data_IF_266944428455
#
_entry.id   IF_266944428455
#
_cell.length_a   1.000
_cell.length_b   1.000
_cell.length_c   1.000
_cell.angle_alpha   90.00
_cell.angle_beta   90.00
_cell.angle_gamma   90.00
#
_symmetry.space_group_name_H-M   'P 1'
#
loop_
_entity.id
_entity.type
_entity.pdbx_description
1 polymer ?
#
# COMPACT_ATOMS: atom_id res chain seq x y z
N UNK A 1 9.86 -19.84 -0.98
CA UNK A 1 11.13 -18.57 -0.83
C UNK A 1 9.79 -17.33 0.09
N UNK A 2 10.99 -16.81 1.16
CA UNK A 2 10.12 -15.82 1.40
C UNK A 2 10.65 -14.18 0.42
N UNK A 3 9.28 -13.78 -0.03
CA UNK A 3 9.67 -12.80 -1.51
C UNK A 3 9.04 -11.19 -0.44
N UNK A 4 8.34 -10.63 0.71
CA UNK A 4 8.13 -10.02 1.21
C UNK A 4 7.05 -10.26 2.09
N UNK A 5 6.23 -8.60 2.99
CA UNK A 5 5.74 -8.96 3.54
C UNK A 5 4.47 -7.76 3.17
N UNK A 6 3.55 -7.63 4.04
CA UNK A 6 2.87 -6.72 4.04
C UNK A 6 2.28 -6.14 5.55
N UNK A 7 1.93 -5.30 5.85
CA UNK A 7 1.59 -4.41 7.12
C UNK A 7 -0.01 -3.94 7.02
N UNK A 8 -0.27 -3.67 8.38
CA UNK A 8 -1.09 -2.70 8.57
C UNK A 8 -0.88 -2.00 9.78
N UNK A 9 -0.81 -0.53 9.78
CA UNK A 9 -0.19 0.24 11.12
C UNK A 9 -1.80 1.25 11.39
N UNK A 10 -1.89 1.06 12.71
CA UNK A 10 -3.25 1.90 12.89
C UNK A 10 -2.62 3.43 13.40
N UNK A 11 -2.97 4.18 12.21
CA UNK A 11 -2.70 5.77 12.95
C UNK A 11 -3.98 6.30 13.55
N UNK A 12 -4.95 5.51 14.16
CA UNK A 12 -5.80 6.55 14.78
C UNK A 12 -6.84 5.09 15.28
N UNK A 13 -6.48 4.35 16.76
CA UNK A 13 -7.72 3.21 17.21
C UNK A 13 -9.13 3.30 17.46
N UNK A 14 -8.60 5.05 17.68
CA UNK A 14 -10.68 5.85 17.93
C UNK A 14 -10.86 5.63 16.36
N UNK A 15 -10.61 5.69 15.50
CA UNK A 15 -11.62 6.37 14.05
C UNK A 15 -11.11 5.50 13.08
N UNK A 16 -10.50 4.41 13.66
CA UNK A 16 -10.26 2.96 12.75
C UNK A 16 -9.48 2.84 11.86
N UNK A 17 -8.82 4.17 11.67
CA UNK A 17 -7.85 4.55 10.24
C UNK A 17 -6.63 3.75 10.77
N UNK A 18 -6.43 3.40 9.22
CA UNK A 18 -5.54 2.02 8.63
C UNK A 18 -4.50 2.23 8.22
N UNK A 19 -3.57 2.27 8.15
CA UNK A 19 -2.50 2.59 6.70
C UNK A 19 -1.87 0.94 6.66
N UNK A 20 -2.01 0.89 5.08
CA UNK A 20 -1.39 -0.34 4.50
C UNK A 20 -0.15 -0.23 3.67
N UNK A 21 0.97 -1.08 4.12
CA UNK A 21 2.31 -1.22 3.54
C UNK A 21 2.50 -2.36 2.81
N UNK A 22 3.00 -2.38 1.38
CA UNK A 22 3.54 -3.62 1.32
C UNK A 22 5.52 -3.24 1.05
N UNK A 23 5.93 -4.34 1.20
CA UNK A 23 7.39 -4.24 1.06
C UNK A 23 7.89 -5.86 0.39
N UNK A 24 8.35 -5.71 -1.09
CA UNK A 24 8.71 -7.05 -1.67
C UNK A 24 10.23 -6.70 -1.72
N UNK A 25 11.04 -8.02 -1.75
CA UNK A 25 12.51 -7.47 -1.37
C UNK A 25 12.99 -7.60 -2.71
N UNK A 26 13.49 -6.36 -2.91
CA UNK A 26 13.47 -5.42 -4.30
C UNK A 26 15.22 -5.75 -4.08
N UNK A 27 15.97 -5.37 -2.92
CA UNK A 27 17.20 -5.42 -3.18
C UNK A 27 18.15 -6.69 -3.78
N UNK A 28 17.81 -7.67 -3.57
CA UNK A 28 18.28 -9.01 -3.82
C UNK A 28 17.72 -9.67 -4.91
N UNK A 29 15.97 -9.68 -5.27
CA UNK A 29 15.30 -10.22 -6.15
C UNK A 29 14.19 -9.78 -7.20
N UNK A 30 14.89 -8.74 -8.23
CA UNK A 30 14.20 -8.31 -8.90
C UNK A 30 13.20 -9.38 -10.18
N UNK A 31 13.51 -10.27 -9.84
CA UNK A 31 12.95 -11.81 -10.74
C UNK A 31 11.49 -11.62 -9.88
N UNK A 32 11.06 -10.90 -9.04
CA UNK A 32 9.85 -11.40 -8.85
C UNK A 32 9.00 -9.42 -8.56
N UNK A 33 9.51 -8.71 -9.21
CA UNK A 33 9.10 -7.29 -9.90
C UNK A 33 7.89 -8.02 -11.03
N UNK A 34 7.04 -7.41 -11.54
CA UNK A 34 6.17 -7.20 -12.37
C UNK A 34 5.33 -8.18 -12.55
N UNK A 35 5.34 -9.21 -11.77
CA UNK A 35 4.74 -10.51 -11.82
C UNK A 35 3.21 -10.55 -11.02
N UNK A 36 2.86 -9.51 -10.59
CA UNK A 36 1.16 -9.39 -10.42
C UNK A 36 1.45 -9.63 -8.49
N UNK A 37 2.10 -10.25 -7.87
CA UNK A 37 2.44 -10.42 -6.43
C UNK A 37 1.67 -9.02 -5.35
N UNK A 38 2.42 -7.95 -5.93
CA UNK A 38 1.91 -6.81 -5.20
C UNK A 38 0.47 -6.73 -5.27
N UNK A 39 -0.47 -7.11 -6.42
CA UNK A 39 -1.05 -6.86 -6.59
C UNK A 39 -2.57 -7.77 -6.29
N UNK A 40 -2.14 -8.93 -6.19
CA UNK A 40 -2.47 -10.28 -5.67
C UNK A 40 -2.76 -10.40 -4.04
N UNK A 41 -1.57 -9.75 -3.27
CA UNK A 41 -1.38 -9.52 -1.91
C UNK A 41 -2.95 -8.09 -1.74
N UNK A 42 -2.42 -7.22 -2.45
CA UNK A 42 -3.50 -5.84 -2.21
C UNK A 42 -5.02 -6.54 -2.42
N UNK A 43 -5.35 -7.25 -3.60
CA UNK A 43 -6.40 -7.43 -3.83
C UNK A 43 -6.95 -8.60 -2.33
N UNK A 44 -6.20 -9.52 -2.40
CA UNK A 44 -6.86 -9.95 -1.14
C UNK A 44 -7.20 -9.01 0.06
N UNK A 45 -5.98 -8.61 0.79
CA UNK A 45 -6.05 -8.22 1.97
C UNK A 45 -7.22 -6.38 1.50
N UNK A 46 -7.94 -6.10 0.73
CA UNK A 46 -8.34 -4.72 0.35
C UNK A 46 -10.06 -5.26 -0.25
N UNK A 47 -9.67 -6.19 -1.27
CA UNK A 47 -10.69 -5.67 -2.24
C UNK A 47 -11.76 -6.87 -1.93
N UNK A 48 -10.83 -8.51 -2.30
CA UNK A 48 -11.64 -9.81 -2.41
C UNK A 48 -12.08 -10.17 -0.70
N UNK A 49 -11.63 -9.86 -0.12
CA UNK A 49 -12.16 -10.26 1.12
C UNK A 49 -12.48 -9.62 2.30
N UNK A 50 -12.43 -7.81 1.88
CA UNK A 50 -12.65 -6.97 2.64
C UNK A 50 -11.70 -7.24 4.28
N UNK A 51 -10.90 -8.05 4.09
CA UNK A 51 -10.44 -8.18 5.35
C UNK A 51 -10.05 -7.21 6.63
N UNK A 52 -9.95 -6.50 6.32
CA UNK A 52 -9.49 -5.10 6.95
C UNK A 52 -10.71 -4.28 7.28
N UNK A 53 -11.69 -4.09 6.54
CA UNK A 53 -13.03 -3.67 6.75
C UNK A 53 -14.17 -4.59 7.37
N UNK A 54 -13.56 -5.77 6.97
CA UNK A 54 -14.75 -6.52 7.92
C UNK A 54 -13.96 -7.55 9.13
N UNK A 55 -13.28 -8.18 8.85
CA UNK A 55 -12.45 -8.62 10.45
C UNK A 55 -11.65 -7.92 11.25
N UNK A 56 -11.28 -6.60 10.68
CA UNK A 56 -9.97 -5.34 11.29
C UNK A 56 -11.33 -4.15 11.71
N UNK A 57 -12.24 -4.43 11.31
CA UNK A 57 -13.26 -3.04 11.47
C UNK A 57 -12.81 -1.55 11.33
N UNK A 58 -11.54 -1.60 10.33
CA UNK A 58 -11.05 -0.57 9.90
C UNK A 58 -12.79 0.63 8.78
N UNK A 59 -12.63 1.57 9.33
CA UNK A 59 -13.02 2.85 8.19
C UNK A 59 -12.45 3.39 7.41
N UNK A 60 -11.43 3.25 7.96
CA UNK A 60 -10.70 4.26 6.43
C UNK A 60 -9.20 3.13 6.39
N UNK A 61 -9.08 3.00 5.36
CA UNK A 61 -7.34 2.17 4.67
C UNK A 61 -6.56 3.31 3.85
N UNK A 62 -5.74 3.70 4.32
CA UNK A 62 -4.43 4.73 3.53
C UNK A 62 -3.49 3.98 3.26
N UNK A 63 -3.42 4.34 1.58
CA UNK A 63 -1.82 3.55 1.59
C UNK A 63 -0.68 4.50 1.44
N UNK A 64 0.76 4.80 1.36
CA UNK A 64 1.47 5.66 1.03
C UNK A 64 2.62 4.50 0.01
N UNK A 65 2.92 5.59 -0.73
CA UNK A 65 3.97 4.99 -1.73
C UNK A 65 4.78 6.36 -1.77
N UNK A 66 5.98 6.04 -1.56
CA UNK A 66 7.04 7.13 -2.07
C UNK A 66 6.75 7.63 -3.80
N UNK A 67 6.46 8.76 -4.28
CA UNK A 67 6.34 9.22 -5.19
C UNK A 67 7.81 9.23 -5.89
N UNK A 68 9.08 8.86 -6.03
CA UNK A 68 9.60 8.19 -6.96
C UNK A 68 9.99 6.62 -7.17
N UNK A 69 9.20 6.02 -6.28
CA UNK A 69 8.88 4.69 -6.37
C UNK A 69 7.43 4.35 -7.95
N UNK A 70 8.52 4.61 -9.31
CA UNK A 70 7.09 4.93 -10.43
C UNK A 70 6.35 3.45 -10.36
N UNK A 71 7.03 2.43 -10.38
CA UNK A 71 6.20 0.98 -10.15
C UNK A 71 5.34 0.93 -9.41
N UNK A 72 5.39 1.21 -8.24
CA UNK A 72 4.21 1.03 -7.09
C UNK A 72 2.85 2.08 -7.28
N UNK A 73 3.84 3.30 -7.56
CA UNK A 73 2.95 4.41 -8.11
C UNK A 73 1.84 3.87 -9.31
N UNK A 74 2.63 3.43 -10.54
CA UNK A 74 1.41 2.66 -11.67
C UNK A 74 0.97 1.41 -11.25
N UNK A 75 1.17 0.88 -10.12
CA UNK A 75 0.37 -0.01 -9.14
C UNK A 75 -1.38 0.29 -9.20
N UNK A 76 -0.54 1.15 -7.94
CA UNK A 76 -1.53 2.06 -7.51
C UNK A 76 -2.72 3.02 -8.17
N UNK A 77 -2.10 3.37 -8.71
CA UNK A 77 -3.40 4.21 -9.93
C UNK A 77 -4.39 2.62 -10.75
N UNK A 78 -3.77 2.02 -11.53
CA UNK A 78 -4.03 0.61 -11.46
C UNK A 78 -5.81 0.32 -11.17
N UNK A 79 -4.77 0.60 -8.98
CA UNK A 79 -5.86 0.22 -8.40
C UNK A 79 -6.69 0.94 -8.16
N UNK A 80 -7.23 1.96 -8.89
CA UNK A 80 -7.67 3.20 -8.37
C UNK A 80 -9.23 3.10 -8.99
N UNK A 81 -9.24 2.11 -9.98
CA UNK A 81 -10.63 1.93 -10.62
C UNK A 81 -11.17 0.71 -9.45
N UNK A 82 -10.65 0.79 -8.13
CA UNK A 82 -11.55 -0.08 -7.23
C UNK A 82 -11.41 1.15 -6.02
N UNK A 83 -11.69 2.38 -6.05
CA UNK A 83 -12.35 3.10 -5.25
C UNK A 83 -11.03 4.00 -4.71
N UNK A 84 -9.84 3.78 -4.64
CA UNK A 84 -9.12 4.52 -3.93
C UNK A 84 -8.55 5.85 -4.26
N UNK A 85 -8.58 7.24 -3.84
CA UNK A 85 -9.27 8.34 -4.15
C UNK A 85 -7.41 9.13 -3.29
N UNK A 86 -6.67 9.71 -3.89
CA UNK A 86 -5.49 10.01 -3.41
C UNK A 86 -5.24 11.42 -2.68
N UNK A 87 -5.37 11.43 -1.20
CA UNK A 87 -6.18 12.70 -0.01
C UNK A 87 -4.46 13.08 0.27
N UNK A 88 -3.46 12.14 0.37
CA UNK A 88 -2.49 13.17 0.59
C UNK A 88 -0.93 13.33 -0.26
N UNK A 89 -0.53 14.67 -0.21
CA UNK A 89 0.85 14.98 -1.18
C UNK A 89 1.72 16.01 -0.76
N UNK A 90 3.02 15.83 -0.46
CA UNK A 90 3.69 16.20 -0.15
C UNK A 90 3.60 15.60 1.29
N UNK A 91 3.64 14.87 1.67
CA UNK A 91 3.57 14.23 3.28
C UNK A 91 4.98 13.30 4.01
N UNK A 92 5.68 13.18 2.97
CA UNK A 92 7.13 12.42 3.63
C UNK A 92 8.12 13.93 3.30
N UNK A 93 8.78 13.98 4.50
CA UNK A 93 9.71 14.51 4.31
C UNK A 93 11.27 13.67 4.23
N UNK A 94 12.05 13.59 3.38
CA UNK A 94 13.17 12.12 2.78
C UNK A 94 13.90 13.13 2.23
N UNK A 95 15.70 12.84 2.68
CA UNK A 95 16.81 13.50 2.22
C UNK A 95 16.34 15.16 1.68
N UNK A 96 16.19 16.17 2.44
CA UNK A 96 15.98 17.46 2.30
C UNK A 96 14.66 17.67 1.56
N UNK A 97 14.22 17.24 1.23
CA UNK A 97 12.69 17.32 0.24
C UNK A 97 11.41 16.75 0.79
N UNK A 98 10.14 17.42 0.41
CA UNK A 98 9.25 16.61 0.31
C UNK A 98 8.87 15.91 -0.44
N UNK A 99 8.41 14.66 -0.56
CA UNK A 99 8.31 13.85 -1.46
C UNK A 99 6.53 13.59 -1.56
N UNK A 100 5.92 13.55 -2.67
CA UNK A 100 4.70 13.14 -2.78
C UNK A 100 4.31 11.80 -2.89
#
# INVERSE_FOLDING_TARGET
>A
EFIGYTTWSMDSQKNRDARFGIALKAFKLPKFWRKGYAREALSFLVEYERYGFRLLAFHIVSLEVFGNNKDAVELYKKMRASGFVTEQRKAIWLDGKWLD
#
